data_IF_695817278820
#
_entry.id   IF_695817278820
#
_cell.length_a   1.000
_cell.length_b   1.000
_cell.length_c   1.000
_cell.angle_alpha   90.00
_cell.angle_beta   90.00
_cell.angle_gamma   90.00
#
_symmetry.space_group_name_H-M   'P 1'
#
loop_
_entity.id
_entity.type
_entity.pdbx_description
1 polymer ?
#
# COMPACT_ATOMS: atom_id res chain seq x y z
N UNK A 1 32.48 1.98 -50.74
CA UNK A 1 32.81 1.14 -49.62
C UNK A 1 32.62 2.15 -48.50
N UNK A 2 33.74 3.43 -48.64
CA UNK A 2 33.68 4.32 -47.81
C UNK A 2 32.52 4.88 -47.11
N UNK A 3 31.86 5.57 -48.05
CA UNK A 3 30.49 6.02 -47.40
C UNK A 3 29.35 5.41 -46.83
N UNK A 4 28.99 4.07 -46.96
CA UNK A 4 28.61 3.26 -46.01
C UNK A 4 28.61 2.89 -44.90
N UNK A 5 30.06 3.04 -44.57
CA UNK A 5 30.49 2.59 -43.26
C UNK A 5 30.04 3.84 -42.51
N UNK A 6 30.95 5.36 -43.32
CA UNK A 6 30.28 6.64 -42.29
C UNK A 6 28.26 6.55 -42.11
N UNK A 7 27.70 6.40 -43.04
CA UNK A 7 26.73 6.47 -42.60
C UNK A 7 25.86 5.06 -41.85
N UNK A 8 26.66 4.16 -41.97
CA UNK A 8 26.28 3.05 -40.79
C UNK A 8 26.79 3.56 -39.47
N UNK A 9 28.08 4.00 -39.34
CA UNK A 9 28.39 4.64 -37.87
C UNK A 9 27.89 5.92 -37.27
N UNK A 10 27.23 6.75 -38.16
CA UNK A 10 26.39 8.15 -38.16
C UNK A 10 24.82 6.88 -37.51
N UNK A 11 24.17 6.57 -37.85
CA UNK A 11 23.09 5.74 -37.92
C UNK A 11 23.22 5.33 -36.05
N UNK A 12 24.51 4.26 -35.61
CA UNK A 12 24.74 3.67 -35.09
C UNK A 12 25.04 4.86 -33.69
N UNK A 13 25.61 5.79 -33.96
CA UNK A 13 25.81 6.81 -32.95
C UNK A 13 24.33 7.56 -32.92
N UNK A 14 23.48 8.20 -33.73
CA UNK A 14 22.60 8.37 -33.47
C UNK A 14 21.33 8.06 -32.56
N UNK A 15 21.13 5.92 -32.63
CA UNK A 15 20.57 5.47 -31.71
C UNK A 15 21.18 4.78 -30.47
N UNK A 16 22.18 5.39 -30.34
CA UNK A 16 22.58 5.09 -28.78
C UNK A 16 22.57 5.62 -27.59
N UNK A 17 21.88 6.80 -28.33
CA UNK A 17 21.19 8.06 -27.16
C UNK A 17 20.16 8.45 -26.49
N UNK A 18 19.12 7.13 -27.08
CA UNK A 18 17.98 7.19 -26.15
C UNK A 18 17.94 6.23 -24.76
N UNK A 19 18.72 6.78 -24.20
CA UNK A 19 18.74 6.22 -22.36
C UNK A 19 17.01 6.89 -22.39
N UNK A 20 16.06 6.10 -22.42
CA UNK A 20 14.69 6.41 -21.89
C UNK A 20 14.43 6.16 -20.56
N UNK A 21 14.26 7.24 -19.80
CA UNK A 21 14.84 7.48 -18.31
C UNK A 21 13.66 6.26 -17.64
N UNK A 22 13.61 4.91 -17.40
CA UNK A 22 12.99 3.92 -16.53
C UNK A 22 12.56 4.14 -15.30
N UNK A 23 13.45 5.24 -14.75
CA UNK A 23 12.73 6.00 -12.89
C UNK A 23 11.51 6.58 -13.21
N UNK A 24 10.49 5.56 -12.99
CA UNK A 24 9.31 6.41 -12.68
C UNK A 24 9.38 7.09 -11.25
N UNK A 25 8.84 8.23 -10.78
CA UNK A 25 9.50 9.45 -10.49
C UNK A 25 8.74 8.43 -9.10
N UNK A 26 8.90 8.47 -7.68
CA UNK A 26 8.53 7.94 -6.49
C UNK A 26 7.43 8.30 -6.16
N UNK A 27 6.51 8.90 -6.72
CA UNK A 27 5.14 9.48 -6.76
C UNK A 27 4.06 8.94 -8.21
N UNK A 28 4.68 8.21 -9.11
CA UNK A 28 3.69 7.86 -10.24
C UNK A 28 2.54 7.04 -10.03
N UNK A 29 2.78 5.87 -9.08
CA UNK A 29 1.91 5.37 -8.34
C UNK A 29 1.06 5.75 -7.38
N UNK A 30 1.07 7.17 -7.32
CA UNK A 30 -0.09 7.61 -6.07
C UNK A 30 -0.71 8.66 -7.27
N UNK A 31 -1.72 8.30 -7.60
CA UNK A 31 -2.54 8.88 -8.55
C UNK A 31 -4.17 8.94 -7.93
N UNK A 32 -4.87 10.04 -8.11
CA UNK A 32 -6.63 10.20 -7.65
C UNK A 32 -7.66 8.73 -8.08
N UNK A 33 -6.76 8.07 -8.60
CA UNK A 33 -7.79 6.94 -9.07
C UNK A 33 -7.82 5.69 -8.01
N UNK A 34 -6.19 5.93 -7.74
CA UNK A 34 -5.64 4.82 -6.66
C UNK A 34 -5.97 5.23 -5.27
N UNK A 35 -6.50 6.75 -5.17
CA UNK A 35 -6.81 7.25 -4.01
C UNK A 35 -8.41 6.55 -3.57
N UNK A 36 -9.10 7.10 -4.54
CA UNK A 36 -10.58 6.52 -5.01
C UNK A 36 -10.92 5.32 -4.94
N UNK A 37 -9.66 3.90 -5.31
CA UNK A 37 -9.93 2.70 -5.21
C UNK A 37 -9.53 2.05 -3.79
N UNK A 38 -8.78 3.04 -3.06
CA UNK A 38 -7.93 2.31 -2.07
C UNK A 38 -9.72 3.07 -0.41
N UNK A 39 -9.90 4.62 -1.09
CA UNK A 39 -10.65 4.41 -0.66
C UNK A 39 -12.24 3.66 -0.05
N UNK A 40 -12.87 3.07 -1.56
CA UNK A 40 -13.91 2.19 -1.85
C UNK A 40 -13.56 1.10 -1.08
N UNK A 41 -12.25 0.80 -1.04
CA UNK A 41 -11.65 -0.82 -0.66
C UNK A 41 -11.75 -0.59 1.03
N UNK A 42 -11.32 0.51 1.54
CA UNK A 42 -11.45 0.25 3.26
C UNK A 42 -12.64 1.31 3.90
N UNK A 43 -13.60 1.68 2.79
CA UNK A 43 -14.99 1.11 3.24
C UNK A 43 -16.10 0.26 2.90
N UNK A 44 -15.69 -1.08 1.88
CA UNK A 44 -16.30 -1.84 1.79
C UNK A 44 -15.62 -2.97 2.45
N UNK A 45 -14.59 -2.90 2.81
CA UNK A 45 -13.35 -4.19 3.19
C UNK A 45 -12.98 -3.66 4.94
N UNK A 46 -12.89 -2.68 5.16
CA UNK A 46 -12.42 -2.64 6.37
C UNK A 46 -12.64 -3.35 7.57
N UNK A 47 -13.53 -3.94 7.83
CA UNK A 47 -14.42 -5.03 8.53
C UNK A 47 -13.51 -6.28 8.64
N UNK A 48 -12.21 -6.24 7.74
CA UNK A 48 -11.48 -7.83 7.61
C UNK A 48 -10.27 -7.20 8.76
N UNK A 49 -10.57 -5.94 9.37
CA UNK A 49 -9.30 -5.94 10.41
C UNK A 49 -9.51 -6.35 11.82
N UNK A 50 -10.95 -6.78 11.70
CA UNK A 50 -11.34 -7.68 13.32
C UNK A 50 -10.82 -8.99 12.94
N UNK A 51 -11.01 -9.52 12.32
CA UNK A 51 -10.82 -11.07 12.31
C UNK A 51 -9.28 -11.01 12.09
N UNK A 52 -8.47 -10.49 11.43
CA UNK A 52 -7.28 -10.41 10.92
C UNK A 52 -6.55 -10.40 12.19
N UNK A 53 -7.22 -9.53 13.12
CA UNK A 53 -6.23 -8.19 14.19
C UNK A 53 -6.31 -9.34 15.21
N UNK A 54 -7.24 -10.66 15.53
CA UNK A 54 -8.08 -11.93 16.52
C UNK A 54 -6.92 -12.63 16.15
N UNK A 55 -6.47 -13.33 14.45
CA UNK A 55 -5.35 -14.05 14.54
C UNK A 55 -4.30 -13.69 14.56
N UNK A 56 -3.93 -12.41 14.44
CA UNK A 56 -2.36 -11.81 14.59
C UNK A 56 -2.19 -11.55 16.22
N UNK A 57 -3.09 -11.66 17.36
CA UNK A 57 -2.75 -11.29 18.47
C UNK A 57 -2.61 -12.37 19.04
N UNK A 58 -3.71 -13.59 18.22
CA UNK A 58 -3.45 -14.89 19.19
C UNK A 58 -2.24 -15.64 18.74
N UNK A 59 -1.43 -15.38 17.70
CA UNK A 59 0.18 -15.48 17.26
C UNK A 59 1.16 -15.23 18.17
N UNK A 60 0.72 -13.97 18.12
CA UNK A 60 1.62 -13.29 19.07
C UNK A 60 1.54 -13.71 20.72
N UNK A 61 0.62 -13.12 21.11
CA UNK A 61 -0.01 -13.07 22.60
C UNK A 61 -0.59 -14.19 23.08
N UNK A 62 -0.60 -15.28 22.61
CA UNK A 62 -2.48 -16.26 23.17
C UNK A 62 -3.55 -15.93 22.62
N UNK A 63 -4.23 -17.14 22.45
CA UNK A 63 -5.93 -17.18 22.16
C UNK A 63 -6.74 -16.52 23.09
N UNK A 64 -6.15 -16.31 24.67
CA UNK A 64 -6.95 -15.13 25.39
C UNK A 64 -6.74 -14.05 25.03
N UNK A 65 -5.55 -13.48 24.33
CA UNK A 65 -5.43 -12.15 24.33
C UNK A 65 -5.75 -11.71 22.84
N UNK A 66 -5.99 -13.00 22.10
CA UNK A 66 -6.81 -12.61 20.55
C UNK A 66 -8.29 -12.35 20.96
N UNK A 67 -9.13 -12.96 21.60
CA UNK A 67 -10.13 -13.04 22.00
C UNK A 67 -10.66 -12.11 22.73
N UNK A 68 -9.89 -11.01 23.16
CA UNK A 68 -9.87 -10.01 24.06
C UNK A 68 -9.46 -8.49 23.19
N UNK A 69 -7.86 -8.84 23.48
CA UNK A 69 -7.13 -7.60 23.20
C UNK A 69 -7.36 -7.51 21.64
N UNK A 70 -7.16 -8.04 21.24
CA UNK A 70 -7.71 -8.60 19.77
C UNK A 70 -8.95 -8.28 18.77
N UNK A 71 -10.37 -8.72 19.19
CA UNK A 71 -10.73 -7.82 19.01
C UNK A 71 -11.15 -6.37 19.25
N UNK A 72 -10.71 -5.95 20.48
CA UNK A 72 -11.18 -4.53 20.68
C UNK A 72 -10.52 -3.63 19.43
N UNK A 73 -9.02 -3.93 19.45
CA UNK A 73 -8.07 -3.66 18.82
C UNK A 73 -7.98 -3.35 17.14
N UNK A 74 -8.95 -4.57 16.65
CA UNK A 74 -9.36 -4.98 15.27
C UNK A 74 -10.25 -3.82 14.97
N UNK A 75 -11.23 -3.73 16.04
CA UNK A 75 -12.69 -2.69 16.23
C UNK A 75 -12.09 -1.45 15.74
N UNK A 76 -11.53 -0.89 16.65
CA UNK A 76 -10.38 0.20 16.68
C UNK A 76 -9.84 0.55 15.09
N UNK A 77 -9.22 -0.29 14.50
CA UNK A 77 -8.56 -0.57 13.03
C UNK A 77 -10.00 -0.25 12.67
N UNK A 78 -10.57 -0.85 12.33
CA UNK A 78 -11.88 -1.13 11.41
C UNK A 78 -12.12 0.57 11.30
N UNK A 79 -12.79 1.17 12.78
CA UNK A 79 -13.53 2.36 12.78
C UNK A 79 -12.48 3.15 11.97
N UNK A 80 -10.95 3.42 12.34
CA UNK A 80 -10.21 3.90 11.84
C UNK A 80 -9.66 4.56 10.15
N UNK A 81 -9.84 3.04 9.36
CA UNK A 81 -9.55 2.67 8.45
C UNK A 81 -11.30 3.11 7.90
N UNK A 82 -12.62 2.83 8.08
CA UNK A 82 -13.42 3.11 7.43
C UNK A 82 -13.79 4.77 7.43
N UNK A 83 -13.01 5.49 8.89
CA UNK A 83 -12.85 7.28 8.59
C UNK A 83 -12.59 7.42 7.46
N UNK A 84 -11.07 6.80 7.51
CA UNK A 84 -9.86 7.66 6.27
C UNK A 84 -10.79 6.69 5.07
N UNK A 85 -11.23 6.10 4.65
CA UNK A 85 -11.95 5.79 2.97
C UNK A 85 -12.96 6.62 3.42
N UNK A 86 -14.08 7.07 3.90
CA UNK A 86 -14.86 8.22 3.79
C UNK A 86 -14.37 9.41 3.37
N UNK A 87 -13.11 9.88 4.21
CA UNK A 87 -12.29 10.98 3.95
C UNK A 87 -11.64 11.17 2.39
N UNK A 88 -11.34 9.86 2.38
CA UNK A 88 -10.45 10.10 0.67
C UNK A 88 -11.62 10.03 -0.07
N UNK A 89 -12.30 9.42 0.21
CA UNK A 89 -13.56 9.36 -1.06
C UNK A 89 -14.18 10.79 -1.57
N UNK A 90 -14.52 11.27 -0.15
CA UNK A 90 -14.59 13.23 -0.49
C UNK A 90 -13.48 13.97 -1.48
N UNK A 91 -12.51 13.53 -0.65
CA UNK A 91 -11.02 13.71 -0.80
C UNK A 91 -10.79 13.50 -2.36
N UNK A 92 -11.00 12.48 -2.88
CA UNK A 92 -10.18 11.48 -3.53
C UNK A 92 -9.29 12.74 -4.79
N UNK A 93 -9.79 13.55 -5.42
CA UNK A 93 -9.62 14.88 -6.48
C UNK A 93 -8.68 15.52 -6.00
N UNK A 94 -8.16 15.43 -4.49
CA UNK A 94 -7.53 16.09 -3.93
C UNK A 94 -6.19 16.08 -3.10
N UNK A 95 -4.79 16.35 -3.08
CA UNK A 95 -4.05 15.65 -3.08
C UNK A 95 -3.79 16.78 -1.28
N UNK A 96 -4.28 15.73 -0.69
CA UNK A 96 -4.48 15.99 0.70
C UNK A 96 -3.09 15.74 1.97
N UNK A 97 -2.35 14.50 1.62
CA UNK A 97 -1.21 14.55 1.76
C UNK A 97 0.05 14.62 1.51
N UNK A 98 0.41 15.31 2.44
CA UNK A 98 2.19 16.13 1.83
C UNK A 98 1.85 16.79 -0.14
N UNK A 99 0.80 17.55 -0.51
CA UNK A 99 0.56 17.15 -1.53
C UNK A 99 1.14 16.29 -2.70
N UNK A 100 0.56 15.17 -1.94
CA UNK A 100 0.69 13.69 -2.97
C UNK A 100 -1.17 13.58 -2.53
N UNK A 101 -1.32 12.29 -3.76
CA UNK A 101 -2.13 11.25 -3.24
C UNK A 101 -1.72 9.81 -2.34
N UNK A 102 -0.79 9.98 -1.32
CA UNK A 102 -0.31 9.05 -0.37
C UNK A 102 -1.16 9.19 0.38
N UNK A 103 -1.58 7.99 0.80
CA UNK A 103 -1.77 7.58 1.83
C UNK A 103 -1.48 7.80 3.51
N UNK A 104 -2.21 8.79 3.99
CA UNK A 104 -1.67 9.46 5.35
C UNK A 104 -1.65 8.36 6.77
N UNK A 105 -1.74 6.79 6.37
CA UNK A 105 -1.93 6.17 7.13
C UNK A 105 -0.32 5.10 7.08
N UNK A 106 0.33 6.22 8.94
CA UNK A 106 1.54 5.95 9.13
C UNK A 106 1.39 4.50 9.29
N UNK A 107 2.19 3.62 8.50
CA UNK A 107 3.24 2.39 8.98
C UNK A 107 4.78 2.51 9.28
N UNK A 108 4.84 1.78 10.83
CA UNK A 108 6.31 2.39 10.90
C UNK A 108 7.20 1.23 10.10
N UNK A 109 8.57 1.71 9.88
CA UNK A 109 9.05 1.16 9.07
C UNK A 109 9.13 0.97 7.70
N UNK A 110 8.02 2.01 6.91
CA UNK A 110 8.33 2.50 5.48
C UNK A 110 7.66 3.87 5.36
N UNK A 111 7.22 4.35 6.33
CA UNK A 111 7.73 5.96 6.64
C UNK A 111 8.18 6.47 7.61
N UNK A 112 10.00 7.01 7.02
CA UNK A 112 10.56 7.24 7.67
C UNK A 112 10.50 8.23 9.07
N UNK A 113 9.97 7.73 9.71
CA UNK A 113 9.51 7.99 11.41
C UNK A 113 10.05 7.19 12.20
N UNK A 114 10.76 7.19 12.72
CA UNK A 114 11.63 6.17 13.73
C UNK A 114 10.60 6.13 14.63
N UNK A 115 9.68 6.73 15.53
CA UNK A 115 8.99 7.46 16.74
C UNK A 115 7.33 6.20 17.00
N UNK A 116 7.23 5.35 15.97
CA UNK A 116 5.51 4.73 16.43
C UNK A 116 6.02 3.04 16.43
N UNK A 117 5.42 2.53 17.02
CA UNK A 117 5.36 1.20 17.37
C UNK A 117 4.93 -0.28 16.07
N UNK A 118 5.90 -0.94 15.60
CA UNK A 118 5.78 -1.52 14.40
C UNK A 118 4.17 -2.11 14.47
N UNK A 119 3.25 -1.92 14.98
CA UNK A 119 1.99 -2.79 15.28
C UNK A 119 0.85 -1.58 15.74
N UNK A 120 1.45 -0.08 15.33
CA UNK A 120 0.41 0.83 15.63
C UNK A 120 0.14 1.49 13.86
N UNK A 121 0.53 0.84 12.78
CA UNK A 121 0.20 1.06 11.67
C UNK A 121 -1.49 1.10 10.62
N UNK A 122 -1.69 1.63 9.86
CA UNK A 122 -2.65 0.46 8.86
C UNK A 122 -1.78 0.41 7.74
N UNK A 123 -2.06 -0.65 6.77
CA UNK A 123 -1.89 -0.85 5.10
C UNK A 123 -2.67 0.21 4.32
N UNK A 124 -2.14 0.25 2.88
CA UNK A 124 -2.60 1.17 2.26
C UNK A 124 -3.95 0.37 1.73
N UNK A 125 -4.17 -0.32 1.51
CA UNK A 125 -5.49 -1.61 1.14
C UNK A 125 -5.77 -2.10 2.79
N UNK A 126 -6.93 -2.84 2.68
CA UNK A 126 -7.35 -3.79 3.72
C UNK A 126 -6.50 -4.87 3.68
N UNK A 127 -6.85 -5.48 5.15
CA UNK A 127 -6.01 -6.96 5.26
C UNK A 127 -6.51 -7.87 4.04
N UNK A 128 -5.88 -8.94 4.17
CA UNK A 128 -6.82 -9.75 2.78
C UNK A 128 -7.03 -11.32 4.28
N UNK A 129 -7.80 -11.99 3.74
CA UNK A 129 -8.34 -13.57 4.87
C UNK A 129 -7.52 -14.55 4.08
N UNK A 130 -6.91 -15.13 4.94
CA UNK A 130 -5.54 -16.22 4.35
C UNK A 130 -6.50 -17.20 3.53
N UNK A 131 -7.33 -17.39 3.30
CA UNK A 131 -8.34 -18.15 2.46
C UNK A 131 -8.58 -18.00 1.53
N UNK A 132 -7.49 -16.97 0.35
CA UNK A 132 -7.46 -16.58 -0.87
C UNK A 132 -7.00 -17.40 -1.97
N UNK A 133 -8.39 -17.07 -2.86
CA UNK A 133 -7.99 -18.83 -3.79
C UNK A 133 -6.73 -18.53 -5.14
N UNK A 134 -6.35 -17.42 -5.02
CA UNK A 134 -4.66 -16.94 -5.87
C UNK A 134 -3.73 -17.72 -4.93
N UNK A 135 -3.50 -18.06 -3.54
CA UNK A 135 -2.36 -18.66 -3.17
C UNK A 135 -2.69 -19.92 -2.69
N UNK A 136 -1.79 -21.10 -2.96
CA UNK A 136 -1.65 -22.38 -2.99
C UNK A 136 -1.85 -22.55 -1.07
N UNK A 137 -1.34 -21.60 -0.67
CA UNK A 137 -1.08 -22.06 0.94
C UNK A 137 -1.69 -20.82 1.97
N UNK A 138 -2.14 -20.59 2.75
CA UNK A 138 -2.47 -19.99 3.97
C UNK A 138 -1.80 -19.15 4.18
N UNK A 139 -2.69 -17.85 4.21
CA UNK A 139 -1.15 -16.47 4.71
C UNK A 139 -1.74 -15.25 5.71
N UNK A 140 -1.35 -15.06 6.35
CA UNK A 140 -1.21 -14.41 7.43
C UNK A 140 -0.90 -13.14 7.83
N UNK A 141 -1.28 -11.73 7.52
CA UNK A 141 -0.61 -10.31 7.57
C UNK A 141 0.02 -10.67 9.01
N UNK A 142 1.51 -10.52 9.12
CA UNK A 142 1.99 -9.95 10.18
C UNK A 142 2.58 -8.41 9.94
N UNK A 143 2.75 -7.76 11.43
CA UNK A 143 2.55 -6.53 11.51
C UNK A 143 3.69 -5.50 10.78
#
# INVERSE_FOLDING_TARGET
MKKLSVLALSLIALTGVTSADIQAPPGADFTANRKLGRAISNILYGFMEIPETIVRVNDTSGRKAGASYGVVEGTNRMFRRMGYGFYELVTFTCPTYRGTYKAPYEKCGQDARIEMSPSQGLSEFPPELGFETYFSHSRTQTW
#
